data_IF_395259357723
#
_entry.id   IF_395259357723
#
_cell.length_a   1.000
_cell.length_b   1.000
_cell.length_c   1.000
_cell.angle_alpha   90.00
_cell.angle_beta   90.00
_cell.angle_gamma   90.00
#
_symmetry.space_group_name_H-M   'P 1'
#
loop_
_entity.id
_entity.type
_entity.pdbx_description
1 polymer ?
#
# COMPACT_ATOMS: atom_id res chain seq x y z
N UNK A 1 42.84 -51.79 -81.61
CA UNK A 1 41.57 -52.54 -82.19
C UNK A 1 41.12 -53.28 -80.73
N UNK A 2 39.97 -53.13 -80.48
CA UNK A 2 39.52 -53.69 -78.99
C UNK A 2 38.96 -55.41 -79.21
N UNK A 3 39.02 -56.18 -77.81
CA UNK A 3 38.18 -56.69 -77.07
C UNK A 3 38.33 -56.88 -76.20
N UNK A 4 36.87 -56.89 -75.67
CA UNK A 4 35.74 -57.22 -75.13
C UNK A 4 36.07 -58.36 -74.09
N UNK A 5 35.84 -58.84 -73.30
CA UNK A 5 34.51 -59.59 -72.45
C UNK A 5 35.22 -59.98 -71.06
N UNK A 6 34.42 -59.49 -69.60
CA UNK A 6 34.36 -60.12 -68.67
C UNK A 6 33.52 -61.02 -68.85
N UNK A 7 33.02 -62.41 -67.86
CA UNK A 7 32.95 -61.86 -66.49
C UNK A 7 32.76 -63.19 -65.21
N UNK A 8 32.09 -62.77 -64.18
CA UNK A 8 31.78 -63.73 -63.21
C UNK A 8 32.85 -64.22 -62.22
N UNK A 9 33.07 -63.56 -60.64
CA UNK A 9 32.42 -64.08 -59.60
C UNK A 9 33.15 -65.24 -59.02
N UNK A 10 33.70 -65.34 -58.16
CA UNK A 10 33.78 -65.91 -56.91
C UNK A 10 33.79 -65.71 -55.18
N UNK A 11 32.75 -65.30 -54.41
CA UNK A 11 32.60 -65.00 -53.15
C UNK A 11 32.74 -66.03 -52.04
N UNK A 12 34.30 -66.15 -51.88
CA UNK A 12 34.49 -67.32 -51.15
C UNK A 12 33.86 -67.05 -49.65
N UNK A 13 33.24 -68.07 -49.24
CA UNK A 13 32.81 -67.65 -47.63
C UNK A 13 33.83 -68.23 -46.57
N UNK A 14 34.04 -67.17 -45.90
CA UNK A 14 34.98 -67.82 -44.31
C UNK A 14 34.24 -67.92 -43.33
N UNK A 15 33.91 -68.91 -42.58
CA UNK A 15 33.52 -68.89 -41.41
C UNK A 15 35.09 -68.51 -40.44
N UNK A 16 35.23 -67.35 -39.29
CA UNK A 16 34.73 -67.66 -37.80
C UNK A 16 35.46 -66.46 -37.25
N UNK A 17 34.43 -65.91 -36.17
CA UNK A 17 34.90 -65.71 -34.98
C UNK A 17 33.44 -65.46 -34.24
N UNK A 18 33.31 -66.33 -33.36
CA UNK A 18 32.77 -66.57 -32.14
C UNK A 18 32.86 -65.29 -31.23
N UNK A 19 32.04 -64.50 -30.99
CA UNK A 19 32.17 -63.18 -30.06
C UNK A 19 31.19 -62.84 -29.54
N UNK A 20 30.16 -64.07 -29.29
CA UNK A 20 28.47 -63.11 -28.14
C UNK A 20 29.10 -62.27 -26.96
N UNK A 21 28.45 -61.23 -27.21
CA UNK A 21 28.46 -59.93 -26.39
C UNK A 21 27.85 -60.66 -25.44
N UNK A 22 28.24 -60.72 -23.94
CA UNK A 22 27.62 -60.95 -22.77
C UNK A 22 26.65 -60.09 -22.38
N UNK A 23 25.62 -60.44 -21.93
CA UNK A 23 24.40 -60.17 -21.40
C UNK A 23 24.61 -58.80 -20.23
N UNK A 24 24.72 -57.44 -21.13
CA UNK A 24 24.62 -55.98 -20.37
C UNK A 24 23.70 -56.51 -19.08
N UNK A 25 24.25 -57.13 -18.07
CA UNK A 25 23.16 -56.56 -16.41
C UNK A 25 22.71 -55.37 -16.60
N UNK A 26 21.12 -54.98 -16.55
CA UNK A 26 20.24 -54.43 -16.20
C UNK A 26 20.41 -53.65 -14.56
N UNK A 27 21.43 -52.39 -15.07
CA UNK A 27 21.70 -52.00 -13.84
C UNK A 27 20.29 -50.94 -13.99
N UNK A 28 19.45 -51.24 -13.27
CA UNK A 28 18.34 -50.25 -12.86
C UNK A 28 18.96 -49.21 -12.17
N UNK A 29 19.46 -48.33 -12.77
CA UNK A 29 19.78 -47.16 -12.41
C UNK A 29 18.23 -46.44 -11.53
N UNK A 30 18.81 -46.25 -10.11
CA UNK A 30 17.67 -45.73 -9.44
C UNK A 30 18.05 -44.31 -9.53
N UNK A 31 16.99 -44.01 -10.57
CA UNK A 31 17.03 -42.09 -10.46
C UNK A 31 15.95 -41.79 -9.32
N UNK A 32 16.78 -41.83 -8.69
CA UNK A 32 16.28 -40.76 -7.49
C UNK A 32 16.14 -39.58 -7.95
N UNK A 33 15.27 -39.29 -8.71
CA UNK A 33 14.30 -37.75 -9.04
C UNK A 33 14.39 -37.19 -7.66
N UNK A 34 15.27 -35.88 -7.82
CA UNK A 34 15.19 -35.18 -6.76
C UNK A 34 13.58 -34.59 -5.89
N UNK A 35 12.97 -35.13 -5.02
CA UNK A 35 11.65 -34.56 -4.43
C UNK A 35 11.76 -32.99 -4.66
N UNK A 36 11.35 -32.52 -5.90
CA UNK A 36 11.29 -31.01 -5.62
C UNK A 36 11.00 -30.79 -4.24
N UNK A 37 11.77 -30.05 -3.60
CA UNK A 37 11.27 -29.48 -2.36
C UNK A 37 10.81 -28.40 -2.79
N UNK A 38 9.28 -28.51 -2.29
CA UNK A 38 8.78 -27.67 -2.65
C UNK A 38 8.72 -26.48 -1.58
N UNK A 39 9.51 -25.12 -2.06
CA UNK A 39 10.52 -23.91 -1.33
C UNK A 39 8.53 -23.26 -1.66
N UNK A 40 8.24 -23.79 0.11
CA UNK A 40 7.59 -23.31 0.96
C UNK A 40 7.81 -21.64 0.92
N UNK A 41 6.50 -21.06 0.19
CA UNK A 41 6.88 -19.70 -0.15
C UNK A 41 6.80 -18.93 1.21
N UNK A 42 8.02 -18.32 2.21
CA UNK A 42 7.81 -17.96 3.44
C UNK A 42 6.39 -17.30 3.69
N UNK A 43 5.55 -17.64 4.92
CA UNK A 43 4.40 -16.90 5.07
C UNK A 43 4.82 -15.70 5.56
N UNK A 44 4.17 -14.31 4.71
CA UNK A 44 4.66 -12.96 5.00
C UNK A 44 4.27 -13.25 6.33
N UNK A 45 4.68 -12.39 7.72
CA UNK A 45 4.12 -12.05 9.16
C UNK A 45 3.15 -11.04 9.00
N UNK A 46 1.84 -11.16 9.25
CA UNK A 46 0.90 -10.02 9.59
C UNK A 46 1.23 -9.33 10.70
N UNK A 47 0.97 -8.32 10.75
CA UNK A 47 0.86 -7.18 12.20
C UNK A 47 0.56 -8.32 13.29
N UNK A 48 -0.68 -8.59 13.21
CA UNK A 48 -1.37 -9.12 14.69
C UNK A 48 -1.61 -8.49 15.50
N UNK A 49 -0.86 -8.58 17.19
CA UNK A 49 -0.71 -7.96 18.04
C UNK A 49 -0.11 -6.44 18.13
N UNK A 50 1.14 -6.59 16.70
CA UNK A 50 1.82 -5.42 17.02
C UNK A 50 0.96 -4.33 16.10
N UNK A 51 0.11 -4.30 15.70
CA UNK A 51 -1.31 -3.30 15.22
C UNK A 51 -0.98 -2.50 16.57
N UNK A 52 -1.19 -2.64 17.62
CA UNK A 52 -1.61 -2.16 18.64
C UNK A 52 -0.60 -0.46 18.37
N UNK A 53 0.83 -0.55 17.89
CA UNK A 53 1.71 0.17 18.21
C UNK A 53 1.19 1.25 17.05
N UNK A 54 0.77 1.07 16.14
CA UNK A 54 -0.05 1.55 14.79
C UNK A 54 -1.29 2.28 15.67
N UNK A 55 -2.34 1.84 16.23
CA UNK A 55 -2.93 2.49 16.58
C UNK A 55 -2.81 3.39 17.37
N UNK A 56 -1.47 3.52 18.39
CA UNK A 56 -1.10 4.29 19.32
C UNK A 56 -0.33 5.50 18.49
N UNK A 57 -0.07 5.45 17.52
CA UNK A 57 0.18 6.25 16.42
C UNK A 57 -1.16 7.05 15.90
N UNK A 58 -1.64 6.87 15.65
CA UNK A 58 -3.17 6.92 15.62
C UNK A 58 -3.97 7.86 16.31
N UNK A 59 -3.77 7.18 17.60
CA UNK A 59 -4.24 7.65 18.73
C UNK A 59 -3.48 9.05 18.71
N UNK A 60 -2.14 9.39 18.75
CA UNK A 60 -1.56 10.62 18.60
C UNK A 60 -1.80 11.76 17.82
N UNK A 61 -2.08 10.77 16.45
CA UNK A 61 -2.74 11.89 15.96
C UNK A 61 -3.85 12.66 16.08
N UNK A 62 -4.79 11.87 16.61
CA UNK A 62 -5.87 12.22 16.96
C UNK A 62 -6.01 13.08 17.91
N UNK A 63 -5.46 12.92 19.06
CA UNK A 63 -5.24 14.55 20.35
C UNK A 63 -4.27 15.31 19.74
N UNK A 64 -3.56 15.15 18.96
CA UNK A 64 -3.04 16.32 18.41
C UNK A 64 -3.97 17.05 17.87
N UNK A 65 -4.86 16.60 16.72
CA UNK A 65 -5.91 17.40 15.74
C UNK A 65 -6.53 17.56 16.80
N UNK A 66 -7.19 17.23 17.53
CA UNK A 66 -8.45 17.52 18.60
C UNK A 66 -7.83 18.42 19.26
N UNK A 67 -6.46 18.69 19.86
CA UNK A 67 -6.18 19.28 20.44
C UNK A 67 -6.01 20.89 19.69
N UNK A 68 -5.10 20.95 18.47
CA UNK A 68 -5.06 21.96 17.53
C UNK A 68 -6.31 22.73 17.19
N UNK A 69 -7.37 22.07 17.06
CA UNK A 69 -8.89 22.35 16.29
C UNK A 69 -9.22 23.26 17.79
N UNK A 70 -9.24 22.50 18.76
CA UNK A 70 -10.20 23.44 20.25
C UNK A 70 -8.86 24.73 20.13
N UNK A 71 -8.08 24.95 19.86
CA UNK A 71 -6.40 25.91 20.07
C UNK A 71 -7.25 27.02 19.05
N UNK A 72 -7.71 26.54 17.56
CA UNK A 72 -7.93 27.59 16.83
C UNK A 72 -9.53 28.15 17.13
N UNK A 73 -10.71 27.26 17.86
CA UNK A 73 -11.92 27.56 18.13
C UNK A 73 -11.64 28.69 18.91
N UNK A 74 -10.63 28.73 19.85
CA UNK A 74 -10.24 29.22 21.65
C UNK A 74 -9.69 31.04 21.15
N UNK A 75 -9.03 30.82 19.93
CA UNK A 75 -8.22 31.99 19.82
C UNK A 75 -8.29 32.40 18.68
N UNK A 76 -8.98 32.00 17.55
CA UNK A 76 -9.03 32.81 16.50
C UNK A 76 -10.41 33.43 16.38
N UNK A 77 -10.54 34.64 15.63
CA UNK A 77 -11.79 34.86 14.80
C UNK A 77 -12.12 34.51 13.66
N UNK A 78 -13.77 34.00 13.71
CA UNK A 78 -14.27 32.91 12.60
C UNK A 78 -13.48 33.93 11.30
N UNK A 79 -13.30 33.32 10.09
CA UNK A 79 -12.75 34.41 8.66
C UNK A 79 -11.75 35.07 9.04
N UNK A 80 -10.97 35.64 10.12
CA UNK A 80 -10.02 37.13 10.06
C UNK A 80 -8.51 36.14 10.36
N UNK A 81 -8.10 36.37 9.01
CA UNK A 81 -6.65 35.65 9.16
C UNK A 81 -5.81 36.62 10.11
N UNK A 82 -4.70 35.59 10.85
CA UNK A 82 -3.67 35.88 11.46
C UNK A 82 -2.70 35.18 10.82
N UNK A 83 -1.43 36.42 11.06
CA UNK A 83 -0.07 35.95 9.51
C UNK A 83 0.78 35.52 10.55
N UNK A 84 1.36 34.34 9.98
CA UNK A 84 2.24 33.04 10.68
C UNK A 84 3.30 33.66 9.76
N UNK A 85 3.52 33.55 8.64
CA UNK A 85 4.45 33.70 7.49
C UNK A 85 4.40 34.47 6.30
N UNK A 86 4.21 35.79 6.33
CA UNK A 86 3.93 36.39 5.23
C UNK A 86 5.06 36.23 3.54
N UNK A 87 4.19 35.57 2.82
CA UNK A 87 2.59 36.10 2.13
C UNK A 87 2.36 34.58 2.49
N UNK A 88 3.13 33.80 2.88
CA UNK A 88 2.29 32.29 2.84
C UNK A 88 1.72 31.39 3.66
N UNK A 89 1.28 32.01 4.72
CA UNK A 89 0.72 31.39 5.72
C UNK A 89 0.28 31.71 6.91
N UNK A 90 -0.98 31.96 7.17
CA UNK A 90 -1.85 32.32 8.06
C UNK A 90 -2.22 31.15 9.02
N UNK A 91 -2.65 32.09 9.97
CA UNK A 91 -3.89 30.99 11.06
C UNK A 91 -4.74 31.48 10.46
N UNK A 92 -6.27 30.70 10.13
CA UNK A 92 -7.30 31.24 9.94
C UNK A 92 -8.83 30.22 9.99
N UNK A 93 -9.70 30.38 10.89
CA UNK A 93 -10.63 29.55 11.60
C UNK A 93 -11.44 29.55 10.28
N UNK A 94 -12.17 28.28 9.86
CA UNK A 94 -12.97 27.88 9.07
C UNK A 94 -13.82 26.80 9.50
N UNK A 95 -14.99 27.10 8.94
CA UNK A 95 -16.06 25.26 8.99
C UNK A 95 -16.32 24.69 7.90
N UNK A 96 -15.76 24.17 7.80
CA UNK A 96 -15.85 22.87 6.47
C UNK A 96 -16.91 21.56 6.31
N UNK A 97 -18.42 21.99 5.83
CA UNK A 97 -19.67 21.19 5.99
C UNK A 97 -19.44 20.32 4.84
N UNK A 98 -18.12 20.02 4.13
CA UNK A 98 -18.05 19.25 3.31
C UNK A 98 -18.40 20.11 1.57
N UNK A 99 -17.84 21.16 1.41
CA UNK A 99 -18.02 22.48 0.61
C UNK A 99 -17.54 22.04 -0.46
N UNK A 100 -16.63 21.01 -0.72
CA UNK A 100 -16.35 20.77 -2.04
C UNK A 100 -17.60 20.31 -2.89
N UNK A 101 -18.21 19.40 -2.07
CA UNK A 101 -19.50 18.86 -2.34
C UNK A 101 -20.79 19.47 -2.70
N UNK A 102 -20.63 21.36 -2.91
CA UNK A 102 -21.64 22.03 -2.21
C UNK A 102 -22.75 22.24 -3.86
N UNK A 103 -22.53 21.57 -4.73
CA UNK A 103 -23.09 21.39 -6.30
C UNK A 103 -24.15 20.84 -6.17
N UNK A 104 -23.66 19.68 -4.87
CA UNK A 104 -24.81 18.78 -4.35
C UNK A 104 -25.69 19.28 -3.28
N UNK A 105 -25.45 20.26 -2.61
CA UNK A 105 -26.07 21.11 -1.48
C UNK A 105 -27.54 21.62 -1.33
N UNK A 106 -28.16 21.69 -2.06
CA UNK A 106 -29.68 22.24 -2.12
C UNK A 106 -30.47 21.25 -1.53
N UNK A 107 -29.91 19.82 -1.32
CA UNK A 107 -30.73 18.71 -0.35
C UNK A 107 -30.69 18.79 1.31
N UNK A 108 -30.12 19.43 1.68
CA UNK A 108 -30.53 19.32 2.70
C UNK A 108 -29.56 18.59 4.08
N UNK A 109 -28.04 19.05 3.76
CA UNK A 109 -27.32 18.82 5.31
C UNK A 109 -26.76 17.61 5.10
N UNK A 110 -27.22 16.98 3.95
CA UNK A 110 -27.15 15.51 3.69
C UNK A 110 -25.34 15.01 3.85
N UNK A 111 -24.68 15.86 3.53
CA UNK A 111 -23.37 15.79 3.37
C UNK A 111 -22.63 15.36 5.24
N UNK A 112 -23.05 15.99 5.90
CA UNK A 112 -22.93 15.41 7.36
C UNK A 112 -22.65 13.93 7.60
N UNK A 113 -24.12 13.43 7.34
CA UNK A 113 -24.38 11.80 7.41
C UNK A 113 -23.40 10.94 6.50
N UNK A 114 -23.13 11.78 5.14
CA UNK A 114 -22.45 11.19 4.02
C UNK A 114 -21.12 10.90 4.83
N UNK A 115 -20.50 12.04 4.79
CA UNK A 115 -18.89 12.21 5.12
C UNK A 115 -18.91 11.19 6.40
N UNK A 116 -19.74 11.53 7.60
CA UNK A 116 -19.12 10.71 8.90
C UNK A 116 -19.31 9.36 8.73
N UNK A 117 -20.88 8.72 7.73
CA UNK A 117 -20.59 7.03 7.42
C UNK A 117 -19.65 6.86 6.59
N UNK A 118 -18.38 7.31 5.72
CA UNK A 118 -17.87 7.08 4.82
C UNK A 118 -16.41 6.74 5.78
N UNK A 119 -15.89 8.14 6.60
CA UNK A 119 -14.90 8.09 7.39
C UNK A 119 -15.46 7.31 8.51
N UNK A 120 -16.48 6.71 9.06
CA UNK A 120 -16.61 5.64 10.16
C UNK A 120 -16.11 4.07 8.84
N UNK A 121 -17.00 4.02 8.09
CA UNK A 121 -16.59 2.90 7.36
C UNK A 121 -14.90 2.65 6.78
N UNK A 122 -14.40 3.95 6.20
CA UNK A 122 -13.00 3.84 6.49
C UNK A 122 -12.32 3.25 7.39
N UNK A 123 -12.45 4.07 8.50
CA UNK A 123 -11.82 3.88 9.79
C UNK A 123 -12.41 2.06 9.97
N UNK A 124 -12.77 1.61 10.10
CA UNK A 124 -13.39 -0.13 10.25
C UNK A 124 -12.28 -0.50 9.56
N UNK A 125 -12.66 -0.25 8.09
CA UNK A 125 -11.94 -1.28 7.10
C UNK A 125 -10.05 -0.82 7.68
N UNK A 126 -9.72 -0.19 7.77
CA UNK A 126 -8.49 0.69 8.73
C UNK A 126 -7.64 -0.15 9.01
N UNK A 127 -8.49 -0.28 10.39
CA UNK A 127 -8.30 -0.94 11.42
C UNK A 127 -8.06 -2.82 11.50
N UNK A 128 -9.20 -3.07 10.73
CA UNK A 128 -9.01 -4.32 10.54
C UNK A 128 -7.85 -4.86 9.13
N UNK A 129 -7.33 -3.46 8.52
CA UNK A 129 -6.49 -4.28 7.44
C UNK A 129 -5.11 -3.88 8.54
N UNK A 130 -4.88 -2.93 8.82
CA UNK A 130 -3.85 -2.96 9.67
C UNK A 130 -3.16 -4.04 10.65
N UNK A 131 -4.05 -5.29 10.96
CA UNK A 131 -3.74 -6.34 11.86
C UNK A 131 -3.59 -7.20 10.95
N UNK A 132 -3.63 -7.26 9.23
CA UNK A 132 -3.16 -8.14 7.99
C UNK A 132 -1.88 -7.49 8.01
N UNK A 133 -1.80 -6.58 7.99
CA UNK A 133 -0.71 -5.90 7.06
C UNK A 133 0.77 -6.97 7.09
N UNK A 134 1.70 -6.29 6.27
CA UNK A 134 2.77 -7.36 6.67
C UNK A 134 3.41 -6.20 7.65
N UNK A 135 4.20 -7.67 8.88
CA UNK A 135 5.07 -7.02 10.00
C UNK A 135 5.93 -6.08 8.86
N UNK A 136 7.09 -6.80 8.28
CA UNK A 136 7.82 -5.74 7.49
C UNK A 136 7.43 -4.55 6.23
N UNK A 137 6.23 -4.55 5.86
CA UNK A 137 5.78 -3.31 5.52
C UNK A 137 5.46 -2.06 6.42
N UNK A 138 6.53 -1.67 7.43
CA UNK A 138 6.63 -0.70 8.25
C UNK A 138 6.30 0.82 7.50
N UNK A 139 6.28 1.15 6.35
CA UNK A 139 5.99 2.25 5.74
C UNK A 139 4.77 1.93 5.53
N UNK A 140 4.15 1.43 4.81
CA UNK A 140 2.62 0.84 4.87
C UNK A 140 1.66 1.10 5.98
N UNK A 141 2.52 0.72 7.12
CA UNK A 141 1.90 0.75 8.58
C UNK A 141 1.78 1.91 9.13
N UNK A 142 2.78 2.76 9.06
CA UNK A 142 2.64 4.12 9.52
C UNK A 142 1.76 4.91 8.39
N UNK A 143 1.89 4.67 7.07
CA UNK A 143 0.62 5.55 6.33
C UNK A 143 -0.78 5.15 6.79
N UNK A 144 -0.86 3.77 7.03
CA UNK A 144 -2.26 3.45 7.39
C UNK A 144 -2.38 4.14 8.58
N UNK A 145 -2.11 3.84 9.23
CA UNK A 145 -2.44 4.55 11.03
C UNK A 145 -2.10 6.11 10.69
N UNK A 146 -1.28 7.20 9.87
CA UNK A 146 -1.96 8.05 9.96
C UNK A 146 -3.34 8.58 9.05
N UNK A 147 -3.30 7.71 8.12
CA UNK A 147 -4.70 8.31 7.56
C UNK A 147 -6.32 7.65 8.56
N UNK A 148 -5.95 6.69 9.28
CA UNK A 148 -6.49 6.20 10.15
C UNK A 148 -7.11 7.51 11.37
N UNK A 149 -5.92 7.86 11.75
CA UNK A 149 -6.13 9.18 12.84
C UNK A 149 -6.43 10.37 12.24
N UNK A 150 -5.96 10.29 11.13
CA UNK A 150 -6.93 12.03 10.58
C UNK A 150 -8.47 11.39 10.00
N UNK A 151 -9.07 10.38 9.63
CA UNK A 151 -9.84 10.49 9.72
C UNK A 151 -10.90 9.70 10.88
N UNK A 152 -10.28 9.60 11.47
CA UNK A 152 -10.94 9.67 12.94
C UNK A 152 -11.27 10.54 13.37
N UNK A 153 -10.21 11.66 13.71
CA UNK A 153 -10.23 12.89 14.09
C UNK A 153 -11.23 14.03 13.28
N UNK A 154 -10.91 13.81 12.13
CA UNK A 154 -12.44 14.63 11.07
C UNK A 154 -14.12 14.04 11.42
N UNK A 155 -13.92 12.79 11.66
CA UNK A 155 -15.01 12.26 12.17
C UNK A 155 -15.68 12.69 13.22
N UNK A 156 -14.85 12.87 14.57
CA UNK A 156 -15.20 13.32 16.32
C UNK A 156 -16.04 14.87 15.69
N UNK A 157 -15.16 15.56 15.04
CA UNK A 157 -15.64 17.03 14.92
C UNK A 157 -17.13 17.31 13.76
N UNK A 158 -17.23 15.96 13.04
CA UNK A 158 -18.50 16.10 12.28
C UNK A 158 -19.31 15.33 13.33
N UNK A 159 -19.56 14.34 13.85
CA UNK A 159 -20.47 14.11 14.39
C UNK A 159 -21.13 14.89 16.08
N UNK A 160 -20.24 15.58 16.56
CA UNK A 160 -19.81 16.59 17.51
C UNK A 160 -20.33 18.24 16.96
N UNK A 161 -19.99 18.77 16.13
CA UNK A 161 -20.14 20.05 15.44
C UNK A 161 -21.07 20.33 14.21
N UNK A 162 -21.08 18.94 13.50
CA UNK A 162 -21.27 18.89 12.43
C UNK A 162 -21.08 19.35 10.66
N UNK A 163 -19.45 19.73 11.50
CA UNK A 163 -18.51 20.32 10.41
C UNK A 163 -17.02 19.93 10.85
N UNK A 164 -16.43 20.12 9.88
CA UNK A 164 -14.65 20.13 10.66
C UNK A 164 -14.62 21.17 10.49
N UNK A 165 -13.34 21.30 11.77
CA UNK A 165 -12.82 22.73 12.05
C UNK A 165 -11.27 23.10 11.36
N UNK A 166 -11.41 24.03 10.26
CA UNK A 166 -10.15 24.30 9.74
C UNK A 166 -9.10 25.48 9.78
N UNK A 167 -8.09 25.43 10.32
CA UNK A 167 -7.42 26.55 10.61
C UNK A 167 -5.63 26.62 9.96
N UNK A 168 -5.59 25.98 9.25
CA UNK A 168 -4.01 26.24 8.32
C UNK A 168 -4.23 26.60 7.20
N UNK A 169 -4.04 27.72 6.88
CA UNK A 169 -4.30 28.71 5.09
C UNK A 169 -3.03 29.11 5.03
N UNK A 170 -2.55 28.10 3.71
CA UNK A 170 -1.48 28.27 2.93
C UNK A 170 -1.75 29.26 1.45
N UNK A 171 -1.29 30.34 1.23
CA UNK A 171 -1.36 31.06 0.21
C UNK A 171 -0.11 31.66 -0.03
N UNK A 172 -0.40 32.44 -1.55
CA UNK A 172 0.56 33.37 -1.70
C UNK A 172 0.04 34.54 -2.41
N UNK A 173 0.13 35.87 -0.92
CA UNK A 173 -0.82 37.13 -1.31
C UNK A 173 -1.89 36.68 -1.44
N UNK A 174 -2.45 37.77 -2.52
CA UNK A 174 -4.22 37.74 -3.47
C UNK A 174 -4.05 36.47 -4.57
N UNK A 175 -3.01 36.33 -5.10
CA UNK A 175 -2.75 35.36 -6.41
C UNK A 175 -3.17 33.80 -6.31
N UNK A 176 -3.10 33.60 -5.24
CA UNK A 176 -3.47 31.76 -5.11
C UNK A 176 -3.97 31.37 -3.46
N UNK A 177 -4.70 30.85 -3.61
CA UNK A 177 -4.89 30.39 -2.26
C UNK A 177 -5.70 28.40 -2.01
N UNK A 178 -4.61 27.90 -1.48
CA UNK A 178 -4.91 26.42 -0.88
C UNK A 178 -6.19 26.26 0.03
N UNK A 179 -6.97 25.33 0.11
CA UNK A 179 -7.90 25.01 0.86
C UNK A 179 -7.94 25.16 2.27
N UNK A 180 -8.15 25.48 3.09
CA UNK A 180 -7.62 25.66 4.54
C UNK A 180 -8.12 24.00 4.89
N UNK A 181 -7.23 23.59 5.88
CA UNK A 181 -6.88 22.36 6.45
C UNK A 181 -6.64 22.39 7.63
N UNK A 182 -6.38 20.96 7.96
CA UNK A 182 -6.07 20.70 9.58
C UNK A 182 -5.04 20.00 9.69
N UNK A 183 -4.77 19.27 10.75
CA UNK A 183 -3.33 18.38 11.26
C UNK A 183 -4.26 17.08 10.67
N UNK A 184 -5.36 16.69 11.05
CA UNK A 184 -6.15 15.48 10.21
C UNK A 184 -6.00 15.14 8.99
N UNK A 185 -6.07 16.69 7.92
CA UNK A 185 -5.95 16.46 6.25
C UNK A 185 -4.41 16.45 6.63
N UNK A 186 -3.67 16.61 7.18
CA UNK A 186 -2.39 16.49 6.78
C UNK A 186 -1.71 14.90 6.99
N UNK A 187 -2.57 14.12 7.94
CA UNK A 187 -2.11 12.42 8.34
C UNK A 187 -2.78 11.76 7.55
N UNK A 188 -3.96 12.48 6.69
CA UNK A 188 -4.27 11.59 5.85
C UNK A 188 -3.19 11.76 4.30
N UNK A 189 -3.27 12.90 3.99
CA UNK A 189 -2.34 13.37 2.65
C UNK A 189 -0.75 12.99 2.66
N UNK A 190 -0.18 12.60 4.11
CA UNK A 190 1.05 12.15 4.19
C UNK A 190 1.03 10.54 4.14
N UNK A 191 -0.35 10.21 4.81
CA UNK A 191 -0.12 8.74 4.79
C UNK A 191 -0.96 8.10 3.74
N UNK A 192 -1.47 8.44 2.83
CA UNK A 192 -1.95 8.24 1.62
C UNK A 192 -0.64 8.01 0.52
N UNK A 193 0.10 9.06 0.78
CA UNK A 193 1.62 9.11 -0.02
C UNK A 193 2.39 8.28 0.33
N UNK A 194 2.33 7.59 1.88
CA UNK A 194 3.41 6.68 2.51
C UNK A 194 2.85 5.56 1.98
N UNK A 195 1.34 4.86 1.66
CA UNK A 195 1.13 4.21 1.36
C UNK A 195 0.97 3.39 -0.26
N UNK A 196 0.97 5.05 -0.90
CA UNK A 196 1.46 4.48 -2.67
C UNK A 196 2.57 4.20 -2.88
N UNK A 197 3.50 5.16 -1.53
CA UNK A 197 4.94 4.70 -2.39
C UNK A 197 5.69 3.20 -1.82
N UNK A 198 5.19 2.71 -0.97
CA UNK A 198 5.18 1.88 -0.09
C UNK A 198 4.90 0.63 -1.51
N UNK A 199 3.29 0.88 -2.17
CA UNK A 199 2.69 0.16 -3.02
C UNK A 199 3.87 0.18 -4.23
N UNK A 200 4.01 1.25 -4.82
CA UNK A 200 5.08 0.82 -6.06
C UNK A 200 6.09 1.02 -6.06
N UNK A 201 7.03 0.68 -4.91
CA UNK A 201 8.18 0.88 -4.42
C UNK A 201 9.11 -0.11 -3.74
N UNK A 202 8.45 -0.75 -2.84
CA UNK A 202 8.47 -1.41 -2.00
C UNK A 202 8.20 -2.97 -1.37
N UNK A 203 7.09 -3.11 -1.93
CA UNK A 203 5.98 -4.30 -2.06
C UNK A 203 6.71 -5.23 -2.57
N UNK A 204 7.18 -5.26 -3.64
CA UNK A 204 8.25 -6.08 -5.08
C UNK A 204 9.49 -6.48 -3.80
N UNK A 205 10.05 -5.55 -3.13
CA UNK A 205 11.14 -6.09 -2.27
C UNK A 205 11.55 -6.96 -1.24
N UNK A 206 9.66 -6.91 -0.93
CA UNK A 206 9.33 -7.66 0.53
C UNK A 206 9.16 -9.40 0.20
N UNK A 207 8.50 -9.64 -1.15
CA UNK A 207 8.56 -10.86 -1.91
C UNK A 207 9.55 -11.21 -2.19
N UNK A 208 10.53 -11.00 -2.64
CA UNK A 208 12.20 -11.91 -2.98
C UNK A 208 12.71 -11.67 -1.59
N UNK A 209 13.14 -13.32 -1.67
CA UNK A 209 13.73 -13.97 -0.47
C UNK A 209 14.97 -12.94 -0.17
N UNK A 210 15.77 -12.87 0.79
CA UNK A 210 16.71 -12.02 1.05
C UNK A 210 17.82 -13.27 1.28
N UNK A 211 18.33 -12.74 0.06
CA UNK A 211 19.53 -14.21 -0.55
C UNK A 211 20.51 -13.84 0.62
#
# INVERSE_FOLDING_TARGET
MPNSTDPLEQKQVHTQSDGSPEPAHATIGNSSTPKGRLMKTPKVLANGSRAFTWYLLSLVVVIIDQWTKWLAETKLTFHEPVPVIEPFLNWTLAYNYGAAFSFLADAGGWQKWFFSGLALLMSLFLIGYLIKAPRTAKLLSTGLALVLGGAIGNLIDRLLHGHVIDFIHVHNADVWHYPIFNIADMGISIGVAMIVIDMLFLEKKREMPRA
#
